data_IF_610300470467
#
_entry.id   IF_610300470467
#
_cell.length_a   1.000
_cell.length_b   1.000
_cell.length_c   1.000
_cell.angle_alpha   90.00
_cell.angle_beta   90.00
_cell.angle_gamma   90.00
#
_symmetry.space_group_name_H-M   'P 1'
#
loop_
_entity.id
_entity.type
_entity.pdbx_description
1 polymer ?
#
# COMPACT_ATOMS: atom_id res chain seq x y z
N UNK A 1 24.92 -1.93 -12.19
CA UNK A 1 24.91 -1.03 -11.02
C UNK A 1 24.49 0.37 -11.95
N UNK A 2 24.08 1.38 -11.83
CA UNK A 2 23.78 2.54 -12.25
C UNK A 2 24.31 4.36 -11.32
N UNK A 3 25.07 4.98 -11.43
CA UNK A 3 24.90 5.47 -10.75
C UNK A 3 25.01 7.41 -11.72
N UNK A 4 23.87 7.85 -11.16
CA UNK A 4 23.58 9.12 -11.38
C UNK A 4 23.72 10.36 -10.43
N UNK A 5 23.76 11.06 -10.63
CA UNK A 5 24.55 12.77 -9.97
C UNK A 5 22.88 13.04 -9.69
N UNK A 6 22.50 13.99 -8.35
CA UNK A 6 21.61 14.29 -8.24
C UNK A 6 21.72 15.76 -7.58
N UNK A 7 21.58 16.58 -8.46
CA UNK A 7 21.32 18.22 -7.89
C UNK A 7 20.26 18.56 -6.97
N UNK A 8 19.03 17.95 -7.67
CA UNK A 8 17.56 18.65 -7.31
C UNK A 8 17.09 18.18 -5.75
N UNK A 9 17.68 16.73 -5.50
CA UNK A 9 17.45 15.92 -3.90
C UNK A 9 18.82 16.44 -2.76
N UNK A 10 19.72 17.41 -3.40
CA UNK A 10 20.46 17.54 -2.49
C UNK A 10 20.80 17.59 -0.72
N UNK A 11 20.65 16.68 0.01
CA UNK A 11 20.48 16.80 1.17
C UNK A 11 18.66 15.77 1.20
N UNK A 12 17.86 15.64 0.75
CA UNK A 12 16.92 15.03 0.97
C UNK A 12 17.14 13.51 0.89
N UNK A 13 17.05 13.13 2.86
CA UNK A 13 16.46 11.95 2.85
C UNK A 13 15.16 11.47 2.90
N UNK A 14 14.66 10.13 2.90
CA UNK A 14 13.07 9.48 2.73
C UNK A 14 12.38 9.61 1.96
N UNK A 15 13.10 9.64 0.35
CA UNK A 15 12.46 9.66 -0.65
C UNK A 15 12.84 9.12 -1.75
N UNK A 16 11.55 7.78 -2.35
CA UNK A 16 12.15 7.18 -3.73
C UNK A 16 11.71 7.90 -5.06
N UNK A 17 13.14 7.59 -5.60
CA UNK A 17 12.77 8.22 -6.95
C UNK A 17 12.13 7.29 -7.85
N UNK A 18 11.14 8.30 -8.45
CA UNK A 18 10.17 7.96 -9.75
C UNK A 18 10.98 7.68 -11.14
N UNK A 19 10.40 7.17 -12.38
CA UNK A 19 10.27 6.80 -13.09
C UNK A 19 11.13 8.31 -14.41
N UNK A 20 9.94 9.33 -13.74
CA UNK A 20 10.08 10.32 -14.91
C UNK A 20 12.10 10.95 -14.34
N UNK A 21 12.32 11.05 -13.42
CA UNK A 21 13.87 11.02 -12.62
C UNK A 21 14.53 10.44 -13.66
N UNK A 22 14.72 9.12 -14.17
CA UNK A 22 15.52 8.28 -14.82
C UNK A 22 14.86 8.51 -16.36
N UNK A 23 14.22 8.79 -16.89
CA UNK A 23 13.56 9.35 -17.98
C UNK A 23 14.90 10.95 -18.47
N UNK A 24 14.90 11.71 -17.39
CA UNK A 24 15.28 12.88 -17.43
C UNK A 24 16.80 13.24 -17.18
N UNK A 25 17.18 12.13 -16.60
CA UNK A 25 18.82 12.55 -15.90
C UNK A 25 19.80 10.26 -16.64
N UNK A 26 20.81 11.21 -17.09
CA UNK A 26 21.78 10.29 -17.34
C UNK A 26 22.62 9.44 -16.30
N UNK A 27 22.91 8.57 -16.32
CA UNK A 27 24.15 7.94 -15.72
C UNK A 27 25.26 8.59 -15.10
N UNK A 28 25.84 8.80 -14.43
CA UNK A 28 27.31 9.26 -14.75
C UNK A 28 28.32 8.27 -14.81
N UNK A 29 28.03 7.45 -14.13
CA UNK A 29 28.44 6.20 -13.95
C UNK A 29 27.81 4.70 -13.69
N UNK A 30 28.27 3.19 -14.39
CA UNK A 30 27.71 2.25 -14.50
C UNK A 30 28.66 1.22 -14.47
N UNK A 31 28.26 0.21 -13.99
CA UNK A 31 29.09 -1.01 -14.47
C UNK A 31 29.14 -1.32 -15.26
N UNK A 32 30.12 -1.92 -16.05
CA UNK A 32 30.54 -1.86 -18.16
C UNK A 32 29.70 -2.98 -18.16
N UNK A 33 29.26 -3.88 -17.64
CA UNK A 33 29.06 -5.52 -18.11
C UNK A 33 27.80 -5.73 -16.84
N UNK A 34 27.11 -6.25 -17.27
CA UNK A 34 25.64 -7.31 -16.44
C UNK A 34 26.18 -8.66 -16.98
N UNK A 35 27.30 -8.94 -15.91
CA UNK A 35 27.60 -10.67 -16.25
C UNK A 35 27.02 -11.42 -14.74
N UNK A 36 27.19 -12.73 -15.33
CA UNK A 36 26.37 -13.68 -13.98
C UNK A 36 27.36 -13.96 -13.27
N UNK A 37 27.94 -13.24 -12.52
CA UNK A 37 28.91 -13.43 -11.33
C UNK A 37 28.26 -13.13 -10.15
N UNK A 38 29.07 -13.55 -8.90
CA UNK A 38 28.55 -14.03 -7.83
C UNK A 38 28.80 -12.14 -7.10
N UNK A 39 29.97 -11.56 -7.49
CA UNK A 39 30.05 -9.91 -7.20
C UNK A 39 30.34 -9.28 -8.90
N UNK A 40 29.88 -8.21 -8.67
CA UNK A 40 30.55 -7.36 -9.42
C UNK A 40 30.68 -5.99 -9.41
N UNK A 41 32.39 -5.87 -9.15
CA UNK A 41 32.46 -4.70 -8.67
C UNK A 41 33.07 -3.99 -10.13
N UNK A 42 33.77 -2.22 -9.71
CA UNK A 42 33.69 -1.34 -10.33
C UNK A 42 34.44 0.26 -9.42
N UNK A 43 35.33 0.39 -10.34
CA UNK A 43 36.32 1.23 -9.87
C UNK A 43 35.58 2.82 -10.40
N UNK A 44 34.99 4.05 -9.29
CA UNK A 44 35.23 5.02 -9.98
C UNK A 44 35.80 6.64 -9.62
N UNK A 45 36.44 7.27 -10.35
CA UNK A 45 36.71 8.69 -10.04
C UNK A 45 35.65 9.55 -10.52
N UNK A 46 34.73 10.48 -9.38
CA UNK A 46 33.41 11.14 -9.72
C UNK A 46 33.65 12.62 -9.11
N UNK A 47 33.61 13.30 -9.57
CA UNK A 47 33.88 14.85 -8.99
C UNK A 47 32.98 14.88 -7.46
N UNK A 48 33.06 15.59 -6.85
CA UNK A 48 32.49 15.42 -5.32
C UNK A 48 30.96 16.09 -5.65
N UNK A 49 30.31 15.47 -4.56
CA UNK A 49 28.77 15.60 -4.83
C UNK A 49 27.81 14.17 -4.33
N UNK A 50 26.30 14.28 -4.07
CA UNK A 50 25.78 13.38 -3.88
C UNK A 50 25.32 12.36 -5.27
N UNK A 51 25.32 10.89 -5.25
CA UNK A 51 25.06 9.88 -5.70
C UNK A 51 24.38 8.90 -5.64
N UNK A 52 23.29 8.15 -6.01
CA UNK A 52 22.07 7.53 -6.11
C UNK A 52 23.13 5.84 -6.79
N UNK A 53 23.11 5.02 -6.21
CA UNK A 53 23.50 4.03 -6.54
C UNK A 53 22.10 2.81 -6.68
N UNK A 54 22.08 2.35 -7.82
CA UNK A 54 20.92 1.54 -8.32
C UNK A 54 21.19 0.34 -8.56
N UNK A 55 21.43 -0.80 -7.59
CA UNK A 55 21.94 -2.13 -7.82
C UNK A 55 20.12 -2.81 -7.99
N UNK A 56 20.82 -3.62 -9.81
CA UNK A 56 19.38 -4.23 -10.33
C UNK A 56 19.90 -5.58 -10.59
N UNK A 57 19.41 -6.71 -11.07
CA UNK A 57 19.69 -7.62 -12.43
C UNK A 57 19.23 -7.05 -13.44
N UNK A 58 19.96 -8.16 -14.64
CA UNK A 58 19.41 -7.34 -16.09
C UNK A 58 18.22 -7.43 -16.88
N UNK A 59 17.79 -8.52 -16.17
CA UNK A 59 15.71 -8.68 -16.28
C UNK A 59 15.48 -7.96 -15.42
N UNK A 60 14.00 -8.08 -15.50
CA UNK A 60 12.83 -7.57 -14.31
C UNK A 60 12.79 -9.02 -13.86
N UNK A 61 11.67 -8.72 -12.33
CA UNK A 61 11.21 -10.04 -12.17
C UNK A 61 12.11 -11.41 -11.84
N UNK A 62 13.54 -10.61 -11.63
CA UNK A 62 14.03 -11.82 -10.72
C UNK A 62 14.69 -11.54 -9.50
N UNK A 63 14.06 -12.74 -8.67
CA UNK A 63 14.48 -12.45 -7.31
C UNK A 63 16.25 -12.63 -6.64
N UNK A 64 16.35 -11.76 -6.03
CA UNK A 64 17.83 -12.04 -5.29
C UNK A 64 18.28 -11.17 -3.97
N UNK A 65 18.95 -11.91 -3.07
CA UNK A 65 19.70 -10.77 -2.18
C UNK A 65 20.89 -10.29 -2.76
N UNK A 66 21.07 -9.33 -2.42
CA UNK A 66 22.37 -9.16 -2.64
C UNK A 66 23.16 -8.19 -1.65
N UNK A 67 24.33 -7.51 -1.28
CA UNK A 67 25.22 -6.61 -0.39
C UNK A 67 25.47 -6.17 -1.50
N UNK A 68 25.86 -4.24 -1.32
CA UNK A 68 26.10 -3.32 -1.74
C UNK A 68 27.42 -2.75 -0.83
N UNK A 69 28.40 -2.71 -1.07
CA UNK A 69 30.02 -2.64 -0.64
C UNK A 69 30.08 -0.98 -1.24
N UNK A 70 30.33 0.38 -0.26
CA UNK A 70 31.16 1.02 -0.80
C UNK A 70 31.94 1.50 -0.48
N UNK A 71 33.71 1.83 -1.21
CA UNK A 71 34.70 1.90 -0.76
C UNK A 71 35.13 3.44 -1.39
N UNK A 72 35.55 4.62 -0.37
CA UNK A 72 36.39 5.41 -0.72
C UNK A 72 37.72 5.46 -0.31
N UNK A 73 38.30 6.55 -0.40
CA UNK A 73 39.91 7.31 -0.30
C UNK A 73 39.41 8.26 0.88
N UNK A 74 38.55 8.60 0.73
CA UNK A 74 38.26 10.04 1.63
C UNK A 74 36.70 9.58 2.06
N UNK A 75 36.40 9.90 3.51
CA UNK A 75 35.45 9.75 3.96
C UNK A 75 34.42 10.37 3.35
N UNK A 76 33.09 9.11 3.20
CA UNK A 76 32.06 9.66 2.49
C UNK A 76 30.84 8.87 3.45
N UNK A 77 29.66 9.61 3.54
CA UNK A 77 28.37 8.91 4.53
C UNK A 77 27.81 8.18 3.25
N UNK A 78 27.27 7.36 3.56
CA UNK A 78 26.33 6.11 2.40
C UNK A 78 25.19 6.18 3.48
N UNK A 79 23.90 6.48 3.02
CA UNK A 79 22.55 6.01 3.18
C UNK A 79 21.73 5.32 2.05
N UNK A 80 20.67 4.52 3.19
CA UNK A 80 19.59 4.12 2.15
C UNK A 80 18.76 5.14 1.92
N UNK A 81 18.19 4.94 0.54
CA UNK A 81 17.25 6.19 -0.43
C UNK A 81 15.84 5.63 -0.59
N UNK A 82 15.23 5.82 0.51
CA UNK A 82 14.35 5.10 0.35
C UNK A 82 12.64 6.13 1.09
N UNK A 83 11.67 5.55 0.92
CA UNK A 83 10.25 6.57 1.82
C UNK A 83 10.32 6.27 3.27
N UNK A 84 9.89 7.08 3.64
CA UNK A 84 9.42 6.48 5.06
C UNK A 84 7.89 6.47 5.28
N UNK A 85 8.08 5.71 6.16
CA UNK A 85 6.45 5.29 6.80
C UNK A 85 5.58 5.93 7.03
N UNK A 86 4.66 6.35 6.31
CA UNK A 86 3.82 7.41 6.73
C UNK A 86 2.81 7.28 6.11
N UNK A 87 1.20 7.61 6.88
CA UNK A 87 -0.07 7.41 5.98
C UNK A 87 -0.41 8.49 6.38
N UNK A 88 -0.76 9.47 5.37
CA UNK A 88 -2.04 10.37 5.47
C UNK A 88 -3.75 10.49 4.97
N UNK A 89 -4.24 10.20 6.20
CA UNK A 89 -5.44 9.31 5.23
C UNK A 89 -6.18 10.45 5.96
N UNK A 90 -7.23 10.87 5.16
CA UNK A 90 -8.68 11.95 5.39
C UNK A 90 -9.12 11.60 6.87
N UNK A 91 -9.78 12.23 7.30
CA UNK A 91 -10.43 12.12 8.53
C UNK A 91 -11.76 11.68 8.18
N UNK A 92 -12.16 10.31 8.86
CA UNK A 92 -13.43 9.97 8.54
C UNK A 92 -14.54 11.02 9.05
N UNK A 93 -15.11 11.68 8.19
CA UNK A 93 -16.54 12.33 7.93
C UNK A 93 -17.41 12.19 9.65
N UNK A 94 -17.20 12.94 10.43
CA UNK A 94 -18.68 12.66 11.07
C UNK A 94 -19.83 12.69 10.98
N UNK A 95 -20.61 11.76 10.22
CA UNK A 95 -21.69 12.05 9.39
C UNK A 95 -23.08 11.55 10.58
N UNK A 96 -23.91 12.29 9.78
CA UNK A 96 -25.39 12.22 11.30
C UNK A 96 -26.21 11.39 9.91
N UNK A 97 -27.07 10.63 10.37
CA UNK A 97 -27.53 9.87 9.56
C UNK A 97 -28.72 10.63 8.67
N UNK A 98 -29.10 11.94 8.97
CA UNK A 98 -30.11 13.10 8.91
C UNK A 98 -29.47 12.80 6.72
N UNK A 99 -27.81 12.95 7.09
CA UNK A 99 -27.51 13.71 5.83
C UNK A 99 -26.96 12.27 5.31
N UNK A 100 -26.86 11.24 5.34
CA UNK A 100 -26.87 9.94 4.09
C UNK A 100 -28.55 9.82 3.03
N UNK A 101 -28.09 9.99 1.78
CA UNK A 101 -29.45 10.23 0.89
C UNK A 101 -30.77 8.87 1.01
N UNK A 102 -31.53 9.44 0.84
CA UNK A 102 -32.90 8.36 0.98
C UNK A 102 -32.70 7.34 0.25
N UNK A 103 -32.00 7.44 -0.82
CA UNK A 103 -32.13 6.25 -2.18
C UNK A 103 -31.15 5.31 -1.06
N UNK A 104 -30.04 5.96 -0.84
CA UNK A 104 -28.91 4.71 0.03
C UNK A 104 -29.70 4.07 1.36
N UNK A 105 -30.36 4.87 2.19
CA UNK A 105 -31.09 4.58 3.48
C UNK A 105 -31.88 3.08 3.11
N UNK A 106 -32.45 3.80 1.55
CA UNK A 106 -33.18 2.39 1.26
C UNK A 106 -32.72 1.27 0.81
N UNK A 107 -31.42 1.44 0.17
CA UNK A 107 -31.09 0.27 -0.44
C UNK A 107 -30.55 -0.59 1.14
N UNK A 108 -29.83 0.53 1.80
CA UNK A 108 -29.56 -0.28 3.07
C UNK A 108 -30.69 -1.22 3.57
N UNK A 109 -31.80 -0.18 3.72
CA UNK A 109 -32.91 -1.16 4.59
C UNK A 109 -33.49 -2.73 3.13
N UNK A 110 -33.37 -2.64 2.58
CA UNK A 110 -33.67 -3.77 1.59
C UNK A 110 -32.62 -4.90 1.68
N UNK A 111 -31.21 -3.95 2.12
CA UNK A 111 -29.85 -5.27 2.46
C UNK A 111 -30.00 -6.07 3.81
N UNK A 112 -30.34 -5.18 4.76
CA UNK A 112 -30.04 -5.47 5.94
C UNK A 112 -31.28 -5.72 6.76
N UNK A 113 -32.47 -5.44 5.85
CA UNK A 113 -33.68 -6.65 6.46
C UNK A 113 -34.36 -6.12 7.83
N UNK A 114 -34.65 -6.91 8.74
CA UNK A 114 -34.97 -6.86 9.85
C UNK A 114 -34.29 -6.19 11.11
N UNK A 115 -33.06 -6.62 10.81
CA UNK A 115 -32.24 -6.95 12.07
C UNK A 115 -31.70 -4.72 11.60
N UNK A 116 -31.78 -4.25 10.66
CA UNK A 116 -31.28 -3.06 10.58
C UNK A 116 -29.76 -3.63 10.89
N UNK A 117 -28.97 -4.32 10.81
CA UNK A 117 -27.24 -4.30 10.52
C UNK A 117 -26.77 -5.31 9.72
N UNK A 118 -25.73 -5.06 9.02
CA UNK A 118 -25.04 -5.94 7.97
C UNK A 118 -24.43 -6.45 8.74
N UNK A 119 -24.64 -8.15 8.71
CA UNK A 119 -23.25 -9.13 8.99
C UNK A 119 -22.20 -9.48 8.03
N UNK A 120 -21.03 -9.87 8.15
CA UNK A 120 -19.97 -10.62 7.27
C UNK A 120 -21.16 -11.60 6.04
N UNK A 121 -21.18 -12.39 6.32
CA UNK A 121 -21.97 -13.08 4.90
C UNK A 121 -22.86 -12.18 3.93
N UNK A 122 -23.92 -10.79 4.52
CA UNK A 122 -24.65 -10.65 3.84
C UNK A 122 -23.37 -9.50 3.19
N UNK A 123 -22.28 -9.03 4.31
CA UNK A 123 -21.56 -8.10 3.30
C UNK A 123 -20.98 -8.31 2.22
N UNK A 124 -20.60 -9.79 2.00
CA UNK A 124 -19.95 -10.48 1.44
C UNK A 124 -20.41 -10.55 0.15
N UNK A 125 -21.76 -10.69 0.19
CA UNK A 125 -22.58 -11.33 -1.03
C UNK A 125 -23.35 -9.68 -1.67
N UNK A 126 -23.17 -8.36 -0.90
CA UNK A 126 -23.35 -7.44 -1.60
C UNK A 126 -22.21 -7.11 -2.36
N UNK A 127 -20.85 -6.66 -1.75
CA UNK A 127 -19.36 -6.38 -2.68
C UNK A 127 -19.49 -7.43 -4.12
N UNK A 128 -19.47 -8.34 -3.52
CA UNK A 128 -19.54 -9.53 -4.82
C UNK A 128 -20.63 -8.79 -5.85
N UNK A 129 -21.92 -8.67 -5.64
CA UNK A 129 -23.06 -8.38 -6.11
C UNK A 129 -22.81 -7.36 -7.00
N UNK A 130 -22.17 -6.50 -6.32
CA UNK A 130 -21.65 -4.85 -6.84
C UNK A 130 -20.14 -5.28 -7.58
N UNK A 131 -19.34 -6.02 -7.84
CA UNK A 131 -17.80 -5.87 -8.13
C UNK A 131 -18.50 -6.88 -9.68
N UNK A 132 -19.16 -7.92 -9.38
CA UNK A 132 -19.45 -8.49 -10.32
C UNK A 132 -20.28 -7.78 -11.87
N UNK A 133 -20.89 -6.65 -11.60
CA UNK A 133 -21.48 -5.85 -12.17
C UNK A 133 -20.32 -5.09 -13.22
N UNK A 134 -19.24 -4.89 -12.53
CA UNK A 134 -17.60 -4.37 -13.46
C UNK A 134 -17.11 -5.17 -14.10
N UNK A 135 -17.76 -5.55 -15.03
CA UNK A 135 -16.53 -6.34 -16.51
C UNK A 135 -15.51 -5.67 -16.71
N UNK A 136 -14.84 -4.10 -16.39
CA UNK A 136 -13.23 -3.81 -16.14
C UNK A 136 -12.73 -4.59 -15.33
N UNK A 137 -12.70 -5.09 -14.42
CA UNK A 137 -12.49 -5.61 -13.09
C UNK A 137 -12.18 -6.70 -12.81
N UNK A 138 -11.28 -7.75 -13.04
CA UNK A 138 -10.91 -9.41 -12.75
C UNK A 138 -11.09 -9.08 -11.20
N UNK A 139 -11.64 -10.35 -10.91
CA UNK A 139 -11.84 -10.66 -9.16
C UNK A 139 -12.38 -12.11 -9.36
N UNK A 140 -11.66 -12.77 -8.29
CA UNK A 140 -12.31 -14.10 -7.78
C UNK A 140 -14.04 -13.44 -7.02
N UNK A 141 -14.07 -12.28 -6.28
CA UNK A 141 -14.53 -11.40 -5.12
C UNK A 141 -14.31 -11.69 -3.73
N UNK A 142 -14.85 -10.87 -3.13
CA UNK A 142 -14.47 -10.52 -1.70
C UNK A 142 -14.39 -11.95 -0.84
N UNK A 143 -13.28 -12.61 -0.06
CA UNK A 143 -13.54 -13.44 0.59
C UNK A 143 -13.89 -12.45 1.95
N UNK A 144 -14.30 -14.02 3.05
CA UNK A 144 -14.91 -13.50 4.13
C UNK A 144 -13.61 -13.05 5.14
N UNK A 145 -12.69 -13.24 4.97
CA UNK A 145 -11.83 -13.08 5.92
C UNK A 145 -11.53 -10.92 5.70
N UNK A 146 -11.70 -11.16 4.46
CA UNK A 146 -11.91 -9.01 3.84
C UNK A 146 -12.93 -8.75 4.32
N UNK A 147 -13.86 -9.44 4.32
CA UNK A 147 -15.27 -8.48 4.57
C UNK A 147 -15.12 -8.30 6.70
N UNK A 148 -14.18 -9.49 6.77
CA UNK A 148 -13.86 -9.43 8.61
C UNK A 148 -13.49 -8.21 8.96
N UNK A 149 -12.16 -8.17 8.34
CA UNK A 149 -11.10 -6.64 8.08
C UNK A 149 -11.89 -5.54 8.08
N UNK A 150 -12.50 -5.52 6.97
CA UNK A 150 -13.94 -4.50 6.96
C UNK A 150 -14.55 -4.27 7.40
N UNK A 151 -15.37 -5.39 8.60
CA UNK A 151 -15.84 -4.71 9.85
C UNK A 151 -15.78 -4.22 10.85
N UNK A 152 -14.20 -4.86 11.26
CA UNK A 152 -13.62 -4.77 11.99
C UNK A 152 -12.39 -3.13 12.00
N UNK A 153 -12.76 -2.71 10.81
CA UNK A 153 -12.36 -1.30 11.22
C UNK A 153 -13.45 -0.38 11.21
N UNK A 154 -14.42 -0.34 11.21
CA UNK A 154 -15.75 0.52 11.32
C UNK A 154 -16.79 0.31 12.16
N UNK A 155 -16.65 -1.28 12.62
CA UNK A 155 -17.22 -1.68 13.71
C UNK A 155 -16.96 -0.86 14.87
N UNK A 156 -17.56 0.21 15.52
CA UNK A 156 -17.65 1.59 16.42
C UNK A 156 -18.18 0.89 17.48
N UNK A 157 -19.10 0.15 17.29
CA UNK A 157 -19.93 -0.48 18.51
C UNK A 157 -19.46 -1.84 19.05
N UNK A 158 -18.35 -2.50 18.76
CA UNK A 158 -17.79 -3.75 18.94
C UNK A 158 -18.71 -4.88 18.86
N UNK A 159 -20.00 -5.04 18.23
CA UNK A 159 -20.95 -5.98 17.95
C UNK A 159 -20.29 -6.95 16.90
N UNK A 160 -19.42 -6.60 15.99
CA UNK A 160 -19.17 -7.65 14.57
C UNK A 160 -20.13 -7.16 13.63
N UNK A 161 -20.98 -6.09 13.75
CA UNK A 161 -21.79 -5.87 12.55
C UNK A 161 -22.08 -4.51 12.10
N UNK A 162 -22.43 -4.13 10.84
CA UNK A 162 -22.61 -2.62 10.11
C UNK A 162 -24.09 -2.53 10.43
N UNK A 163 -23.73 -0.96 11.44
CA UNK A 163 -25.45 -0.16 10.99
C UNK A 163 -25.05 0.68 10.09
N UNK A 164 -25.79 1.54 9.42
CA UNK A 164 -25.98 2.65 8.32
C UNK A 164 -25.08 3.14 8.62
N UNK A 165 -24.82 3.66 9.07
CA UNK A 165 -23.30 4.98 9.25
C UNK A 165 -22.32 4.05 8.84
N UNK A 166 -21.37 3.34 9.83
CA UNK A 166 -20.45 2.32 9.30
C UNK A 166 -20.84 1.95 7.72
N UNK A 167 -21.53 1.44 7.18
CA UNK A 167 -21.73 0.47 6.05
C UNK A 167 -21.56 1.80 5.36
N UNK A 168 -22.11 2.97 4.95
CA UNK A 168 -22.32 3.85 4.69
C UNK A 168 -21.00 4.46 4.43
N UNK A 169 -20.20 4.83 5.20
CA UNK A 169 -18.31 5.24 5.32
C UNK A 169 -17.71 3.95 4.92
N UNK A 170 -17.91 2.40 4.84
CA UNK A 170 -17.32 1.69 4.09
C UNK A 170 -17.76 2.06 2.71
N UNK A 171 -18.21 2.23 2.34
CA UNK A 171 -19.19 2.16 0.84
C UNK A 171 -18.53 3.48 0.17
N UNK A 172 -18.34 4.74 0.84
CA UNK A 172 -17.65 5.61 0.06
C UNK A 172 -16.42 5.22 -0.07
N UNK A 173 -15.44 4.69 1.01
CA UNK A 173 -14.23 3.99 0.99
C UNK A 173 -14.03 3.05 -0.28
N UNK A 174 -14.46 2.20 -0.37
CA UNK A 174 -14.68 0.96 -1.75
C UNK A 174 -14.40 1.60 -2.79
N UNK A 175 -15.90 3.06 -2.54
CA UNK A 175 -16.01 3.70 -4.35
C UNK A 175 -14.47 4.18 -4.62
N UNK A 176 -14.15 5.16 -3.36
CA UNK A 176 -12.93 5.82 -3.57
C UNK A 176 -11.56 4.51 -4.05
N UNK A 177 -11.57 3.90 -3.18
CA UNK A 177 -10.65 2.39 -4.02
C UNK A 177 -11.00 2.00 -5.44
N UNK A 178 -12.24 1.51 -5.51
CA UNK A 178 -12.36 1.56 -7.02
C UNK A 178 -11.98 3.09 -7.91
N UNK A 179 -12.10 4.15 -7.61
CA UNK A 179 -11.75 5.13 -8.51
C UNK A 179 -9.80 5.13 -8.72
N UNK A 180 -9.27 4.75 -7.95
CA UNK A 180 -7.87 5.16 -7.61
C UNK A 180 -7.65 3.60 -8.44
N UNK A 181 -8.22 2.25 -8.04
CA UNK A 181 -7.89 1.36 -8.73
C UNK A 181 -8.28 1.36 -10.30
N UNK A 182 -9.06 2.10 -10.89
CA UNK A 182 -9.43 2.45 -12.51
C UNK A 182 -8.22 3.50 -13.14
N UNK A 183 -7.55 4.24 -12.11
CA UNK A 183 -6.81 5.23 -12.26
C UNK A 183 -5.44 4.97 -12.69
N UNK A 184 -5.12 3.60 -11.97
CA UNK A 184 -3.62 3.46 -12.07
C UNK A 184 -3.64 1.68 -12.87
N UNK A 185 -4.40 1.63 -13.27
CA UNK A 185 -4.69 0.52 -14.00
C UNK A 185 -4.13 0.45 -15.51
N UNK A 186 -3.15 0.92 -15.48
CA UNK A 186 -2.87 2.01 -16.95
C UNK A 186 -2.65 0.67 -18.04
N UNK A 187 -2.49 -0.54 -17.55
CA UNK A 187 -2.37 -1.44 -19.02
C UNK A 187 -4.03 -1.86 -19.11
N UNK A 188 -5.02 -1.59 -18.15
CA UNK A 188 -6.36 -1.81 -18.28
C UNK A 188 -6.52 -3.41 -18.22
N UNK A 189 -5.53 -3.98 -17.52
CA UNK A 189 -5.43 -5.39 -17.32
C UNK A 189 -7.09 -6.16 -16.77
N UNK A 190 -7.29 -5.19 -15.52
CA UNK A 190 -8.63 -5.25 -14.73
C UNK A 190 -7.99 -5.68 -13.47
N UNK A 191 -6.12 -5.47 -13.50
CA UNK A 191 -5.39 -6.29 -11.75
C UNK A 191 -4.22 -5.18 -12.04
N UNK A 192 -3.54 -4.72 -11.10
CA UNK A 192 -2.76 -4.27 -10.68
C UNK A 192 -1.12 -4.71 -10.77
N UNK A 193 -0.16 -4.63 -11.35
CA UNK A 193 1.01 -4.76 -11.50
C UNK A 193 1.41 -4.33 -9.94
N UNK A 194 2.97 -4.54 -9.85
CA UNK A 194 3.29 -4.18 -8.36
C UNK A 194 4.45 -2.56 -8.88
N UNK A 195 4.25 -2.41 -9.82
CA UNK A 195 4.46 -1.25 -10.02
C UNK A 195 3.07 -0.04 -9.67
N UNK A 196 2.22 -0.67 -11.00
CA UNK A 196 1.03 -0.06 -10.56
C UNK A 196 0.32 0.46 -8.86
N UNK A 197 0.66 -0.51 -7.99
CA UNK A 197 0.08 -1.10 -6.96
C UNK A 197 0.99 0.31 -5.81
N UNK A 198 1.97 0.27 -6.47
CA UNK A 198 3.03 1.10 -5.60
C UNK A 198 2.50 2.62 -5.61
N UNK A 199 1.95 2.82 -6.76
CA UNK A 199 1.99 4.41 -7.58
C UNK A 199 0.14 4.70 -6.62
N UNK A 200 -0.69 3.28 -6.66
CA UNK A 200 -1.97 3.29 -5.93
C UNK A 200 -2.39 3.67 -4.43
N UNK A 201 -1.06 2.72 -4.30
CA UNK A 201 -0.53 3.39 -2.36
C UNK A 201 -0.46 4.62 -2.21
N UNK A 202 0.75 4.92 -2.67
CA UNK A 202 0.68 6.57 -2.46
C UNK A 202 -0.40 7.99 -3.06
N UNK A 203 -1.05 7.36 -3.74
CA UNK A 203 -2.61 7.85 -4.44
C UNK A 203 -3.51 8.06 -3.15
N UNK A 204 -3.59 6.74 -2.37
CA UNK A 204 -4.41 6.41 -1.21
C UNK A 204 -4.69 6.82 0.08
N UNK A 205 -2.89 7.76 -0.17
CA UNK A 205 -2.18 8.33 0.71
C UNK A 205 -0.88 7.59 1.95
N UNK A 206 -0.88 6.54 1.45
CA UNK A 206 -0.04 5.51 1.88
C UNK A 206 1.58 5.77 1.22
N UNK A 207 2.34 5.91 1.99
CA UNK A 207 4.18 6.38 1.68
C UNK A 207 4.47 4.41 2.64
N UNK A 208 5.43 4.28 1.53
CA UNK A 208 6.00 2.93 2.47
C UNK A 208 7.09 2.63 1.82
N UNK A 209 8.23 2.27 2.52
CA UNK A 209 9.20 1.93 2.42
C UNK A 209 9.42 0.48 1.68
N UNK A 210 10.57 0.03 0.78
CA UNK A 210 10.81 -1.04 -0.07
C UNK A 210 10.32 -2.39 0.35
N UNK A 211 10.41 -2.05 1.74
CA UNK A 211 10.69 -3.04 2.87
C UNK A 211 9.33 -3.98 3.06
N UNK A 212 8.60 -3.12 3.53
CA UNK A 212 6.89 -2.88 3.67
C UNK A 212 6.26 -3.20 2.44
N UNK A 213 6.20 -2.30 1.43
CA UNK A 213 5.90 -3.04 0.14
C UNK A 213 6.03 -4.49 -0.35
N UNK A 214 7.51 -5.07 0.11
CA UNK A 214 7.85 -6.41 -0.91
C UNK A 214 7.00 -7.29 0.46
N UNK A 215 6.51 -7.05 1.41
CA UNK A 215 6.15 -7.58 1.78
C UNK A 215 4.51 -7.97 1.66
N UNK A 216 4.17 -6.60 1.40
CA UNK A 216 2.49 -6.65 0.96
C UNK A 216 1.95 -7.10 -0.52
N UNK A 217 2.94 -7.11 -1.36
CA UNK A 217 3.32 -7.58 -2.61
C UNK A 217 3.63 -9.42 -2.83
N UNK A 218 3.97 -10.07 -1.36
CA UNK A 218 4.40 -11.10 -1.10
C UNK A 218 3.07 -11.39 -0.05
N UNK A 219 2.20 -10.81 -0.13
CA UNK A 219 0.89 -11.08 1.04
C UNK A 219 -0.09 -11.18 0.20
N UNK A 220 -0.44 -10.61 -0.78
CA UNK A 220 -1.71 -10.32 -1.79
C UNK A 220 -1.31 -9.96 -3.07
N UNK A 221 -0.56 -10.58 -3.44
CA UNK A 221 -0.41 -10.51 -4.92
C UNK A 221 -0.26 -12.15 -5.66
N UNK A 222 -1.26 -12.52 -6.50
CA UNK A 222 -1.44 -13.70 -6.83
C UNK A 222 -0.32 -14.33 -7.58
N UNK A 223 -0.55 -15.39 -7.86
CA UNK A 223 0.66 -16.17 -8.43
C UNK A 223 1.22 -15.62 -10.16
N UNK A 224 0.16 -15.08 -10.18
CA UNK A 224 1.34 -13.74 -11.87
C UNK A 224 1.77 -12.73 -10.90
N UNK A 225 2.00 -12.86 -10.01
CA UNK A 225 2.44 -10.95 -9.26
C UNK A 225 1.53 -10.05 -9.31
N UNK A 226 0.49 -9.99 -10.17
CA UNK A 226 -1.02 -8.87 -9.86
C UNK A 226 -1.86 -9.48 -8.94
N UNK A 227 -2.15 -7.92 -8.40
CA UNK A 227 -2.83 -7.95 -7.24
C UNK A 227 -4.60 -7.62 -8.08
N UNK A 228 -5.56 -8.74 -7.55
CA UNK A 228 -6.94 -8.37 -7.91
C UNK A 228 -7.59 -7.06 -7.15
N UNK A 229 -8.59 -7.04 -7.72
CA UNK A 229 -9.22 -5.88 -6.78
C UNK A 229 -9.88 -5.78 -5.28
N UNK A 230 -10.11 -7.21 -5.23
CA UNK A 230 -10.52 -7.98 -3.36
C UNK A 230 -9.27 -7.49 -2.82
N UNK A 231 -8.29 -7.99 -3.46
CA UNK A 231 -6.56 -8.19 -2.63
C UNK A 231 -6.45 -6.78 -2.64
N UNK A 232 -6.48 -5.82 -3.62
CA UNK A 232 -6.27 -4.45 -3.37
C UNK A 232 -7.10 -3.28 -1.98
N UNK A 233 -7.95 -3.69 -2.20
CA UNK A 233 -9.31 -3.16 -1.40
C UNK A 233 -8.86 -3.82 0.07
N UNK A 234 -8.69 -4.68 0.53
CA UNK A 234 -8.64 -6.06 1.57
C UNK A 234 -7.15 -5.44 2.04
N UNK A 235 -5.79 -4.96 1.37
CA UNK A 235 -4.51 -4.80 1.48
C UNK A 235 -5.23 -2.89 2.58
N UNK A 236 -5.42 -2.37 1.34
CA UNK A 236 -5.84 -0.63 1.98
C UNK A 236 -6.58 -0.78 3.22
N UNK A 237 -7.70 -1.77 3.98
CA UNK A 237 -8.51 -1.81 5.22
C UNK A 237 -7.63 -2.02 6.17
N UNK A 238 -6.56 -3.13 5.85
CA UNK A 238 -5.77 -3.77 6.83
C UNK A 238 -4.80 -2.85 7.25
N UNK A 239 -3.72 -2.00 6.24
CA UNK A 239 -3.17 -0.82 6.45
C UNK A 239 -3.81 0.44 6.95
N UNK A 240 -4.88 0.65 6.55
CA UNK A 240 -5.80 1.67 7.25
C UNK A 240 -5.86 1.31 8.95
N UNK A 241 -5.64 0.38 9.06
CA UNK A 241 -6.49 -0.57 10.43
C UNK A 241 -5.24 -0.39 11.13
N UNK A 242 -4.19 -0.58 10.87
CA UNK A 242 -2.94 -1.33 11.76
C UNK A 242 -2.35 0.81 11.72
N UNK A 243 -2.37 1.40 10.86
CA UNK A 243 -2.16 3.07 11.41
C UNK A 243 -3.01 3.75 12.15
N UNK A 244 -4.48 3.60 11.87
CA UNK A 244 -5.41 4.44 13.20
C UNK A 244 -4.65 3.56 14.29
N UNK A 245 -4.69 2.18 14.37
CA UNK A 245 -4.56 1.38 15.79
C UNK A 245 -3.14 2.25 16.02
N UNK A 246 -2.23 2.04 15.58
CA UNK A 246 -0.79 2.74 16.16
C UNK A 246 -1.05 3.60 16.23
N UNK A 247 -1.23 5.12 15.50
CA UNK A 247 -1.41 6.21 16.11
C UNK A 247 -2.19 6.29 17.19
N UNK A 248 -3.19 5.50 17.60
CA UNK A 248 -4.22 5.90 18.84
C UNK A 248 -3.79 5.22 20.34
N UNK A 249 -2.23 4.33 19.94
CA UNK A 249 -1.76 3.70 20.64
C UNK A 249 -0.47 4.70 20.82
N UNK A 250 0.41 5.37 20.08
CA UNK A 250 1.47 6.41 20.08
C UNK A 250 0.87 7.97 21.02
N UNK A 251 0.68 7.51 22.09
CA UNK A 251 0.48 8.75 22.77
C UNK A 251 1.16 10.16 22.64
N UNK A 252 2.62 9.87 22.49
CA UNK A 252 3.70 10.48 23.15
C UNK A 252 3.83 10.94 21.77
N UNK A 253 4.06 9.95 20.51
CA UNK A 253 3.87 10.56 18.95
C UNK A 253 5.63 10.14 18.92
N UNK A 254 6.16 9.74 19.53
CA UNK A 254 7.47 8.94 19.41
C UNK A 254 8.00 8.13 18.78
N UNK A 255 6.69 7.55 17.89
CA UNK A 255 6.94 6.50 16.72
C UNK A 255 7.19 5.05 17.40
N UNK A 256 7.30 4.64 19.27
CA UNK A 256 7.24 3.54 19.66
C UNK A 256 6.59 3.48 20.60
N UNK A 257 5.54 1.98 20.08
CA UNK A 257 4.11 1.78 21.58
C UNK A 257 4.95 0.01 21.91
N UNK A 258 4.90 0.72 23.39
CA UNK A 258 5.02 -0.43 24.22
C UNK A 258 4.19 -1.86 24.45
N UNK A 259 3.82 -2.69 24.00
CA UNK A 259 2.72 -3.45 24.33
C UNK A 259 3.15 -4.97 25.87
N UNK A 260 2.24 -5.34 26.77
CA UNK A 260 2.25 -6.23 26.98
C UNK A 260 2.34 -7.81 25.87
N UNK A 261 2.59 -8.61 26.39
CA UNK A 261 2.45 -10.10 25.65
C UNK A 261 0.72 -10.31 25.44
N UNK A 262 0.07 -9.89 26.50
CA UNK A 262 -1.69 -10.06 26.23
C UNK A 262 -2.28 -9.19 25.41
N UNK A 263 -1.23 -8.02 25.50
CA UNK A 263 -1.72 -6.97 24.56
C UNK A 263 -1.88 -6.72 23.04
N UNK A 264 -0.13 -7.35 23.03
CA UNK A 264 0.44 -8.38 21.49
C UNK A 264 -0.92 -9.05 20.94
N UNK A 265 -0.97 -10.17 21.45
CA UNK A 265 -1.93 -11.12 20.82
C UNK A 265 -3.19 -10.88 20.66
N UNK A 266 -3.74 -10.22 21.88
CA UNK A 266 -5.11 -9.21 21.39
C UNK A 266 -5.01 -8.81 20.33
N UNK A 267 -4.20 -8.13 19.99
CA UNK A 267 -3.88 -6.67 18.88
C UNK A 267 -3.66 -7.72 17.30
N UNK A 268 -2.60 -8.56 17.33
CA UNK A 268 -2.54 -9.53 16.27
C UNK A 268 -3.70 -10.37 15.65
N UNK A 269 -4.20 -11.16 16.93
CA UNK A 269 -5.68 -11.96 16.46
C UNK A 269 -7.03 -10.99 15.96
N UNK A 270 -6.84 -10.01 16.24
CA UNK A 270 -8.47 -8.92 16.28
C UNK A 270 -7.80 -8.13 15.11
N UNK A 271 -6.78 -8.09 14.69
CA UNK A 271 -6.47 -7.04 13.34
C UNK A 271 -6.17 -8.07 12.15
#
# INVERSE_FOLDING_TARGET
MRCSYCCQFLGSTGVHLKRDFFLKNTSNARSELFINLREVSSRFCLPAGEYIIIPSTFEPNKEGNFVLRVFSEKATESEELDDELSADLPEEPVLQESEIDEGFKSLFFKLAGMEMEIDIPKLQMILNRVVNKHKDIKTNGFEKEACRSMINLLDTTGKGRLGLRDFHVLWEKIKQYLTVFREFDLDKSGTMNSYEMRLALEAAGFKLNNHIFQLIILRYAKQDMNVDFDSFVTCLIRLESMFKTFKTMDTDADGVVSFSFSQWISLTMFT
#
